data_IF_355637251668
#
_entry.id   IF_355637251668
#
_cell.length_a   1.000
_cell.length_b   1.000
_cell.length_c   1.000
_cell.angle_alpha   90.00
_cell.angle_beta   90.00
_cell.angle_gamma   90.00
#
_symmetry.space_group_name_H-M   'P 1'
#
loop_
_entity.id
_entity.type
_entity.pdbx_description
1 polymer ?
#
# COMPACT_ATOMS: atom_id res chain seq x y z
N UNK A 1 4.31 4.49 64.36
CA UNK A 1 3.12 3.86 63.10
C UNK A 1 3.27 5.38 61.84
N UNK A 2 4.59 5.00 60.78
CA UNK A 2 3.95 6.10 59.44
C UNK A 2 4.75 5.72 58.45
N UNK A 3 4.42 4.75 57.84
CA UNK A 3 4.47 3.48 56.27
C UNK A 3 4.54 4.94 55.79
N UNK A 4 5.72 5.09 54.98
CA UNK A 4 5.69 6.19 53.62
C UNK A 4 5.26 5.39 52.41
N UNK A 5 4.34 5.55 51.92
CA UNK A 5 3.97 4.53 50.48
C UNK A 5 4.97 5.57 49.93
N UNK A 6 6.08 5.01 48.65
CA UNK A 6 6.61 5.13 47.40
C UNK A 6 5.65 4.79 46.43
N UNK A 7 4.90 5.51 45.90
CA UNK A 7 4.58 5.46 44.19
C UNK A 7 5.47 5.30 42.99
N UNK A 8 5.67 4.25 42.96
CA UNK A 8 6.86 4.44 41.82
C UNK A 8 5.83 4.66 40.36
N UNK A 9 5.89 5.82 39.80
CA UNK A 9 5.43 6.02 38.69
C UNK A 9 6.11 5.18 37.55
N UNK A 10 5.92 4.10 36.96
CA UNK A 10 6.13 3.74 35.48
C UNK A 10 5.93 4.17 34.65
N UNK A 11 7.09 5.20 34.46
CA UNK A 11 6.78 5.89 32.56
C UNK A 11 7.05 5.03 31.37
N UNK A 12 6.26 4.57 30.44
CA UNK A 12 6.02 4.15 29.50
C UNK A 12 6.69 5.17 28.66
N UNK A 13 7.94 4.83 28.23
CA UNK A 13 8.36 5.22 26.90
C UNK A 13 7.57 4.52 25.91
N UNK A 14 7.01 5.53 25.01
CA UNK A 14 6.46 4.99 23.92
C UNK A 14 7.46 5.18 22.94
N UNK A 15 7.97 3.93 22.12
CA UNK A 15 8.88 3.98 21.69
C UNK A 15 8.16 4.36 20.25
N UNK A 16 8.48 5.69 19.65
CA UNK A 16 8.19 5.49 18.33
C UNK A 16 8.98 4.83 17.12
N UNK A 17 8.30 3.92 16.61
CA UNK A 17 8.97 3.01 15.82
C UNK A 17 8.69 4.38 14.60
N UNK A 18 9.91 4.72 13.73
CA UNK A 18 9.90 5.58 12.56
C UNK A 18 9.59 3.99 11.79
N UNK A 19 8.31 4.40 11.25
CA UNK A 19 8.08 3.60 9.48
C UNK A 19 9.17 3.88 8.52
N UNK A 20 10.19 2.83 8.06
CA UNK A 20 10.95 2.90 7.68
C UNK A 20 10.15 3.15 5.96
N UNK A 21 9.78 3.90 5.22
CA UNK A 21 8.94 3.47 4.09
C UNK A 21 10.15 4.56 2.96
N UNK A 22 10.80 3.47 2.22
CA UNK A 22 11.94 4.39 1.45
C UNK A 22 10.70 5.86 0.77
N UNK A 23 11.64 6.55 0.06
CA UNK A 23 11.27 7.94 -0.32
C UNK A 23 10.40 7.65 -1.31
N UNK A 24 10.62 6.77 -2.65
CA UNK A 24 10.04 6.49 -3.62
C UNK A 24 8.58 5.73 -3.50
N UNK A 25 8.50 4.98 -2.18
CA UNK A 25 7.13 4.27 -1.70
C UNK A 25 6.35 4.86 -0.47
N UNK A 26 6.26 6.43 -0.75
CA UNK A 26 5.55 6.76 0.23
C UNK A 26 3.85 6.78 -0.51
N UNK A 27 2.90 6.11 0.47
CA UNK A 27 1.43 6.59 0.14
C UNK A 27 1.19 7.89 -0.20
N UNK A 28 0.48 7.37 -1.52
CA UNK A 28 -0.79 8.91 -2.10
C UNK A 28 -2.00 8.04 -1.49
N UNK A 29 -2.60 9.46 -1.68
CA UNK A 29 -4.32 9.18 -1.62
C UNK A 29 -4.41 8.63 -2.65
N UNK A 30 -5.37 7.97 -3.05
CA UNK A 30 -5.75 7.18 -4.15
C UNK A 30 -7.18 7.85 -4.52
N UNK A 31 -6.91 7.89 -5.99
CA UNK A 31 -7.77 8.70 -6.66
C UNK A 31 -8.31 8.05 -8.24
N UNK A 32 -9.65 8.97 -8.43
CA UNK A 32 -10.17 8.74 -9.63
C UNK A 32 -9.53 9.12 -10.76
N UNK A 33 -8.80 8.75 -11.82
CA UNK A 33 -8.38 9.77 -13.05
C UNK A 33 -9.67 10.20 -14.03
N UNK A 34 -10.21 9.08 -14.97
CA UNK A 34 -11.09 8.98 -15.65
C UNK A 34 -12.08 7.92 -15.46
N UNK A 35 -13.52 7.67 -15.76
CA UNK A 35 -14.48 6.80 -16.11
C UNK A 35 -14.13 5.53 -15.19
N UNK A 36 -13.48 4.31 -15.38
CA UNK A 36 -12.90 3.49 -15.07
C UNK A 36 -11.57 3.25 -14.15
N UNK A 37 -10.88 4.03 -14.72
CA UNK A 37 -9.08 4.16 -14.35
C UNK A 37 -8.97 5.46 -12.82
N UNK A 38 -8.46 4.43 -12.41
CA UNK A 38 -7.89 4.69 -10.84
C UNK A 38 -6.28 4.62 -11.00
N UNK A 39 -6.05 5.93 -10.00
CA UNK A 39 -4.44 5.48 -9.60
C UNK A 39 -4.35 5.18 -8.10
N UNK A 40 -3.28 4.35 -8.27
CA UNK A 40 -3.50 3.40 -6.65
C UNK A 40 -2.00 3.25 -6.20
N UNK A 41 -0.95 4.01 -7.13
CA UNK A 41 0.19 3.76 -6.96
C UNK A 41 0.77 4.36 -5.44
N UNK A 42 2.13 4.98 -5.88
CA UNK A 42 2.77 5.67 -4.60
C UNK A 42 3.29 7.02 -5.00
N UNK A 43 3.69 7.87 -4.31
CA UNK A 43 4.56 9.13 -5.14
C UNK A 43 5.10 9.23 -5.74
N UNK A 44 6.01 8.07 -6.64
CA UNK A 44 6.96 8.00 -7.52
C UNK A 44 6.95 6.75 -8.31
N UNK A 45 6.06 5.69 -7.90
CA UNK A 45 6.37 4.73 -8.95
C UNK A 45 3.91 4.35 -9.11
N UNK A 46 4.42 5.07 -10.69
CA UNK A 46 2.91 4.84 -11.33
C UNK A 46 2.03 3.36 -11.05
N UNK A 47 1.36 3.05 -9.99
CA UNK A 47 0.65 1.53 -10.58
C UNK A 47 -1.26 2.59 -10.61
N UNK A 48 -1.79 1.81 -11.50
CA UNK A 48 -3.34 2.24 -11.96
C UNK A 48 -4.24 0.86 -11.85
N UNK A 49 -5.49 0.89 -11.85
CA UNK A 49 -6.45 0.21 -11.66
C UNK A 49 -7.34 0.24 -12.39
N UNK A 50 -7.90 -0.43 -13.66
CA UNK A 50 -8.81 -0.56 -14.55
C UNK A 50 -10.26 -1.35 -14.15
N UNK A 51 -11.39 -0.84 -13.46
CA UNK A 51 -12.31 -1.55 -13.04
C UNK A 51 -13.46 -2.24 -14.09
N UNK A 52 -14.12 -2.82 -13.90
CA UNK A 52 -14.71 -3.94 -14.98
C UNK A 52 -15.59 -5.05 -14.23
N UNK A 53 -16.84 -5.40 -14.76
CA UNK A 53 -17.92 -5.93 -13.84
C UNK A 53 -17.30 -7.44 -13.65
N UNK A 54 -16.48 -7.78 -14.60
CA UNK A 54 -15.76 -9.13 -14.54
C UNK A 54 -14.53 -9.21 -13.20
N UNK A 55 -14.29 -8.18 -13.13
CA UNK A 55 -12.89 -8.11 -11.99
C UNK A 55 -12.27 -6.56 -12.80
N UNK A 56 -10.84 -6.65 -11.78
CA UNK A 56 -10.02 -5.60 -12.15
C UNK A 56 -8.41 -5.69 -12.94
N UNK A 57 -8.22 -5.01 -14.16
CA UNK A 57 -6.98 -5.17 -14.35
C UNK A 57 -6.24 -3.87 -13.12
N UNK A 58 -4.72 -4.59 -12.96
CA UNK A 58 -3.45 -4.05 -12.44
C UNK A 58 -2.79 -3.80 -13.36
N UNK A 59 -2.00 -2.25 -13.10
CA UNK A 59 -0.57 -2.28 -13.93
C UNK A 59 0.20 -1.66 -13.31
N UNK A 60 1.33 -2.32 -13.27
CA UNK A 60 2.65 -2.23 -12.49
C UNK A 60 2.21 -2.60 -11.20
N UNK A 61 2.73 -3.67 -10.54
CA UNK A 61 2.78 -3.94 -8.79
C UNK A 61 3.92 -3.19 -8.44
N UNK A 62 4.78 -3.06 -9.35
CA UNK A 62 5.64 -2.43 -8.77
C UNK A 62 6.99 -3.15 -7.76
N UNK A 63 7.77 -2.54 -6.83
CA UNK A 63 8.42 -4.10 -6.12
C UNK A 63 7.71 -4.38 -5.11
N UNK A 64 8.09 -5.28 -4.09
CA UNK A 64 7.01 -6.45 -3.49
C UNK A 64 6.82 -4.89 -2.03
N UNK A 65 7.11 -4.50 -1.80
CA UNK A 65 6.64 -3.63 -0.95
C UNK A 65 5.67 -2.84 -0.91
N UNK A 66 5.82 -2.20 -2.51
CA UNK A 66 4.65 -1.31 -3.28
C UNK A 66 3.12 -1.90 -3.08
N UNK A 67 3.63 -3.75 -3.34
CA UNK A 67 2.33 -4.60 -3.43
C UNK A 67 1.03 -4.05 -1.96
N UNK A 68 1.92 -3.79 -0.67
CA UNK A 68 0.88 -3.17 0.63
C UNK A 68 0.39 -2.14 0.27
N UNK A 69 0.84 -1.31 -0.58
CA UNK A 69 0.42 0.31 -0.33
C UNK A 69 -0.46 0.37 -1.53
N UNK A 70 -0.65 -0.44 -2.25
CA UNK A 70 -1.59 -0.72 -3.81
C UNK A 70 -2.63 -1.03 -3.10
N UNK A 71 -2.45 -2.15 -2.60
CA UNK A 71 -3.39 -3.30 -1.86
C UNK A 71 -4.91 -2.28 -1.22
N UNK A 72 -3.71 -1.59 0.00
CA UNK A 72 -4.48 0.29 0.57
C UNK A 72 -4.93 0.63 -0.16
N UNK A 73 -4.35 0.96 -1.26
CA UNK A 73 -5.08 2.53 -2.13
C UNK A 73 -6.18 1.61 -2.76
N UNK A 74 -6.38 0.44 -3.52
CA UNK A 74 -7.48 -0.36 -4.22
C UNK A 74 -8.50 -0.66 -3.37
N UNK A 75 -8.62 -0.68 -2.02
CA UNK A 75 -9.05 -0.91 -0.86
C UNK A 75 -9.73 -0.09 -0.41
N UNK A 76 -9.31 1.33 -0.47
CA UNK A 76 -10.14 2.74 -0.06
C UNK A 76 -10.83 3.07 -0.48
N UNK A 77 -10.23 2.72 -2.34
CA UNK A 77 -11.74 3.11 -3.18
C UNK A 77 -12.99 1.98 -3.56
N UNK A 78 -13.11 1.58 -2.33
CA UNK A 78 -14.05 0.74 -2.49
C UNK A 78 -14.04 -0.63 -3.20
N UNK A 79 -12.94 -1.14 -3.66
CA UNK A 79 -12.84 -1.93 -4.80
C UNK A 79 -11.99 -3.12 -3.94
N UNK A 80 -12.02 -4.09 -4.39
CA UNK A 80 -11.13 -5.23 -3.87
C UNK A 80 -9.84 -5.78 -4.58
N UNK A 81 -8.96 -5.93 -3.98
CA UNK A 81 -7.45 -6.20 -4.18
C UNK A 81 -7.31 -7.62 -5.09
N UNK A 82 -8.41 -8.49 -3.94
CA UNK A 82 -8.24 -10.24 -4.56
C UNK A 82 -9.17 -10.20 -5.98
N UNK A 83 -9.57 -8.61 -6.26
CA UNK A 83 -10.93 -9.07 -7.66
C UNK A 83 -9.88 -8.91 -8.64
N UNK A 84 -8.44 -8.63 -8.52
CA UNK A 84 -7.45 -8.26 -9.50
C UNK A 84 -7.45 -9.63 -10.74
N UNK A 85 -7.75 -9.40 -11.86
CA UNK A 85 -7.81 -10.95 -12.63
C UNK A 85 -6.70 -10.71 -13.60
N UNK A 86 -6.47 -9.45 -14.08
CA UNK A 86 -4.91 -9.37 -15.12
C UNK A 86 -4.23 -8.38 -14.14
N UNK A 87 -2.63 -8.85 -14.21
CA UNK A 87 -1.73 -7.94 -14.39
C UNK A 87 -0.52 -7.48 -15.58
N UNK A 88 -0.49 -6.62 -15.98
CA UNK A 88 0.08 -5.49 -16.68
C UNK A 88 1.39 -4.82 -16.03
N UNK A 89 2.22 -4.92 -16.93
CA UNK A 89 3.15 -4.44 -16.67
C UNK A 89 3.96 -3.48 -17.61
N UNK A 90 4.27 -1.91 -17.59
CA UNK A 90 4.73 -1.18 -18.51
C UNK A 90 5.73 -1.70 -19.04
N UNK A 91 6.86 -2.26 -18.56
CA UNK A 91 8.60 -2.72 -18.94
C UNK A 91 9.04 -3.91 -17.83
N UNK A 92 9.89 -4.58 -18.58
CA UNK A 92 10.23 -5.14 -17.24
C UNK A 92 11.72 -5.02 -16.49
N UNK A 93 11.45 -3.65 -16.05
CA UNK A 93 12.21 -3.14 -14.74
C UNK A 93 11.91 -3.50 -13.01
N UNK A 94 12.38 -3.92 -12.32
CA UNK A 94 11.94 -4.06 -11.00
C UNK A 94 11.23 -3.30 -10.24
N UNK A 95 11.32 -2.29 -10.62
CA UNK A 95 10.47 -1.11 -9.67
C UNK A 95 8.91 -1.07 -10.65
N UNK A 96 8.87 -1.58 -11.30
CA UNK A 96 7.67 -1.97 -12.12
C UNK A 96 7.08 -3.34 -12.06
N UNK A 97 8.00 -4.45 -11.68
CA UNK A 97 7.60 -5.85 -12.14
C UNK A 97 7.93 -6.67 -11.09
N UNK A 98 8.69 -6.23 -10.10
CA UNK A 98 9.22 -7.70 -9.00
C UNK A 98 7.94 -7.68 -7.87
N UNK A 99 6.87 -6.86 -7.78
CA UNK A 99 5.75 -7.00 -7.18
C UNK A 99 4.03 -8.41 -7.83
N UNK A 100 4.90 -8.41 -8.95
CA UNK A 100 3.62 -9.59 -9.68
C UNK A 100 3.69 -10.43 -9.21
N UNK A 101 4.66 -11.24 -8.66
CA UNK A 101 4.34 -12.57 -8.06
C UNK A 101 3.21 -12.32 -7.16
N UNK A 102 3.65 -11.55 -6.19
CA UNK A 102 3.11 -11.22 -4.52
C UNK A 102 1.47 -11.26 -5.24
N UNK A 103 1.28 -9.85 -6.06
CA UNK A 103 0.06 -9.67 -6.45
C UNK A 103 -1.15 -10.50 -7.48
N UNK A 104 -0.12 -11.54 -8.02
CA UNK A 104 -1.11 -12.53 -8.81
C UNK A 104 -1.52 -13.75 -7.41
N UNK A 105 -2.37 -13.44 -7.08
CA UNK A 105 -2.87 -14.76 -6.24
C UNK A 105 -4.23 -14.94 -6.69
#
# INVERSE_FOLDING_TARGET
MLIRAFLLAVTGAAFLIADFTPSWNQPVQPFKIISNLYYVGTNYLASFLITTPAGNILINPDYQESVPVIKSSVEKLGFRFTGTKIILISHAHDDHAAGCALAKK
#
